data_IF_718590673305
#
_entry.id   IF_718590673305
#
_cell.length_a   1.000
_cell.length_b   1.000
_cell.length_c   1.000
_cell.angle_alpha   90.00
_cell.angle_beta   90.00
_cell.angle_gamma   90.00
#
_symmetry.space_group_name_H-M   'P 1'
#
loop_
_entity.id
_entity.type
_entity.pdbx_description
1 polymer ?
#
# COMPACT_ATOMS: atom_id res chain seq x y z
N UNK A 1 21.76 -4.55 35.71
CA UNK A 1 20.97 -4.48 34.89
C UNK A 1 19.00 -3.60 35.33
N UNK A 2 18.73 -2.14 34.69
CA UNK A 2 18.13 -1.29 34.93
C UNK A 2 16.73 -1.75 34.11
N UNK A 3 15.72 -2.06 34.63
CA UNK A 3 14.20 -2.47 33.76
C UNK A 3 13.87 -1.06 33.69
N UNK A 4 13.87 -0.72 32.16
CA UNK A 4 12.77 0.51 31.90
C UNK A 4 11.51 0.26 31.68
N UNK A 5 10.60 0.48 33.00
CA UNK A 5 9.09 1.01 33.43
C UNK A 5 8.88 2.22 32.60
N UNK A 6 8.15 1.64 31.30
CA UNK A 6 7.05 2.68 30.74
C UNK A 6 6.17 3.36 30.88
N UNK A 7 5.68 4.58 31.64
CA UNK A 7 4.85 4.92 32.04
C UNK A 7 3.43 5.37 31.08
N UNK A 8 2.24 4.89 31.13
CA UNK A 8 1.20 4.99 30.55
C UNK A 8 0.59 5.88 30.72
N UNK A 9 -0.03 6.95 29.87
CA UNK A 9 -0.57 7.97 29.57
C UNK A 9 -2.17 7.72 29.41
N UNK A 10 -3.04 8.19 29.90
CA UNK A 10 -4.39 8.19 29.43
C UNK A 10 -4.77 8.92 28.45
N UNK A 11 -4.50 8.67 26.95
CA UNK A 11 -5.07 9.29 25.95
C UNK A 11 -6.39 8.90 25.29
N UNK A 12 -7.24 9.54 25.32
CA UNK A 12 -8.81 9.19 25.16
C UNK A 12 -9.07 8.21 24.07
N UNK A 13 -9.44 6.95 24.64
CA UNK A 13 -9.99 5.73 23.51
C UNK A 13 -11.29 6.38 22.48
N UNK A 14 -10.47 6.70 21.58
CA UNK A 14 -11.51 7.03 20.11
C UNK A 14 -12.37 5.73 20.26
N UNK A 15 -13.82 5.82 20.43
CA UNK A 15 -14.71 4.65 19.98
C UNK A 15 -14.46 3.70 18.47
N UNK A 16 -13.66 2.69 18.55
CA UNK A 16 -13.20 2.58 17.53
C UNK A 16 -13.79 0.85 17.17
N UNK A 17 -15.58 0.92 16.54
CA UNK A 17 -16.29 0.02 16.31
C UNK A 17 -15.80 -1.41 16.78
N UNK A 18 -15.71 -2.19 17.99
CA UNK A 18 -15.72 -3.45 17.18
C UNK A 18 -16.81 -4.04 16.74
N UNK A 19 -16.62 -4.48 15.23
CA UNK A 19 -17.44 -5.76 14.81
C UNK A 19 -16.78 -6.33 13.69
N UNK A 20 -16.60 -7.77 13.98
CA UNK A 20 -16.44 -8.79 12.42
C UNK A 20 -15.04 -8.32 11.72
N UNK A 21 -13.77 -8.32 12.11
CA UNK A 21 -13.15 -9.82 11.77
C UNK A 21 -12.11 -10.13 9.85
N UNK A 22 -12.70 -8.83 9.07
CA UNK A 22 -12.38 -9.14 8.41
C UNK A 22 -10.82 -7.51 7.99
N UNK A 23 -9.93 -7.93 7.35
CA UNK A 23 -8.54 -7.15 6.48
C UNK A 23 -9.12 -5.92 6.45
N UNK A 24 -8.58 -5.08 6.48
CA UNK A 24 -8.61 -4.04 4.75
C UNK A 24 -8.37 -4.54 4.17
N UNK A 25 -9.11 -4.95 3.23
CA UNK A 25 -8.90 -5.11 1.57
C UNK A 25 -7.83 -3.66 0.52
N UNK A 26 -7.88 -3.72 -0.61
CA UNK A 26 -7.32 -2.86 -1.24
C UNK A 26 -8.05 -1.42 -1.16
N UNK A 27 -9.25 -2.11 -1.61
CA UNK A 27 -10.87 -0.84 -1.82
C UNK A 27 -10.60 -0.17 -0.50
N UNK A 28 -11.19 -0.74 0.89
CA UNK A 28 -10.88 -0.21 1.87
C UNK A 28 -9.30 0.59 2.69
N UNK A 29 -8.33 -0.12 2.00
CA UNK A 29 -7.01 1.25 2.47
C UNK A 29 -7.22 1.99 1.73
N UNK A 30 -7.32 1.94 0.06
CA UNK A 30 -7.61 3.08 -0.88
C UNK A 30 -8.84 4.03 -0.14
N UNK A 31 -9.92 3.58 0.12
CA UNK A 31 -11.17 4.70 1.30
C UNK A 31 -10.39 5.28 1.96
N UNK A 32 -9.76 4.47 3.22
CA UNK A 32 -9.38 5.52 4.31
C UNK A 32 -8.23 6.23 4.03
N UNK A 33 -7.35 6.45 2.88
CA UNK A 33 -6.16 7.17 2.42
C UNK A 33 -6.82 8.91 1.46
N UNK A 34 -7.81 8.58 1.13
CA UNK A 34 -8.62 9.62 0.60
C UNK A 34 -8.91 11.32 1.13
N UNK A 35 -8.16 11.61 2.18
CA UNK A 35 -9.29 12.31 3.07
C UNK A 35 -8.40 13.53 3.00
N UNK A 36 -7.26 13.84 2.65
CA UNK A 36 -5.86 14.50 3.33
C UNK A 36 -5.43 15.57 2.26
N UNK A 37 -6.15 15.10 0.66
CA UNK A 37 -4.83 15.89 -0.68
C UNK A 37 -5.27 17.64 -0.58
N UNK A 38 -6.74 17.70 -1.32
CA UNK A 38 -6.77 19.28 -1.13
C UNK A 38 -5.91 20.48 -0.97
N UNK A 39 -5.57 19.89 0.44
CA UNK A 39 -4.99 21.70 0.89
C UNK A 39 -3.79 22.08 0.39
N UNK A 40 -2.99 21.25 -0.17
CA UNK A 40 -1.72 22.25 -0.81
C UNK A 40 -0.96 22.45 -2.08
N UNK A 41 -1.91 22.24 -2.85
CA UNK A 41 -1.87 22.57 -3.82
C UNK A 41 -1.52 23.93 -4.91
N UNK A 42 -1.79 25.46 -3.87
CA UNK A 42 -1.92 26.40 -4.43
C UNK A 42 -0.29 27.17 -4.61
N UNK A 43 0.73 26.60 -3.83
CA UNK A 43 1.80 27.51 -3.87
C UNK A 43 3.11 26.70 -4.89
N UNK A 44 2.77 25.89 -5.45
CA UNK A 44 3.66 25.51 -6.61
C UNK A 44 3.42 25.74 -7.77
N UNK A 45 2.06 26.56 -8.37
CA UNK A 45 2.13 26.81 -9.64
C UNK A 45 3.20 27.45 -10.46
N UNK A 46 3.73 28.77 -9.64
CA UNK A 46 4.48 29.88 -10.08
C UNK A 46 5.89 29.35 -10.64
N UNK A 47 6.54 28.20 -10.42
CA UNK A 47 7.97 27.90 -10.24
C UNK A 47 8.01 26.91 -11.99
N UNK A 48 6.48 26.40 -12.34
CA UNK A 48 6.88 25.48 -13.19
C UNK A 48 6.25 25.70 -15.17
N UNK A 49 5.59 26.70 -14.73
CA UNK A 49 4.15 27.31 -15.85
C UNK A 49 3.04 26.13 -15.53
N UNK A 50 3.02 25.31 -14.79
CA UNK A 50 2.09 23.83 -15.23
C UNK A 50 1.60 24.13 -14.02
N UNK A 51 0.48 23.47 -14.01
CA UNK A 51 -0.48 22.59 -12.40
C UNK A 51 0.02 21.66 -12.26
N UNK A 52 -0.38 21.38 -10.77
CA UNK A 52 -0.34 20.25 -10.18
C UNK A 52 -1.03 19.32 -11.12
N UNK A 53 -2.46 19.61 -11.01
CA UNK A 53 -2.86 18.94 -12.53
C UNK A 53 -2.40 18.31 -14.01
N UNK A 54 -1.97 19.54 -14.28
CA UNK A 54 -1.44 18.91 -15.89
C UNK A 54 0.06 18.03 -15.67
N UNK A 55 0.83 18.41 -14.58
CA UNK A 55 1.86 17.13 -14.31
C UNK A 55 1.22 15.97 -14.08
N UNK A 56 0.60 15.49 -13.01
CA UNK A 56 -0.04 14.67 -12.23
C UNK A 56 -0.63 13.54 -13.89
N UNK A 57 -1.40 14.45 -14.70
CA UNK A 57 -1.92 13.68 -15.64
C UNK A 57 -0.86 13.29 -16.96
N UNK A 58 0.25 13.79 -16.60
CA UNK A 58 0.84 13.47 -17.92
C UNK A 58 2.42 12.28 -16.69
N UNK A 59 2.26 11.63 -15.51
CA UNK A 59 3.26 11.16 -15.05
C UNK A 59 2.25 10.08 -14.61
N UNK A 60 2.97 8.77 -14.70
CA UNK A 60 2.75 7.51 -14.35
C UNK A 60 3.88 6.70 -13.13
N UNK A 61 3.32 7.45 -12.25
CA UNK A 61 4.27 6.80 -10.43
C UNK A 61 3.73 5.01 -10.22
N UNK A 62 4.60 4.82 -10.69
CA UNK A 62 5.21 2.77 -10.33
C UNK A 62 5.45 2.60 -8.69
N UNK A 63 4.76 2.43 -8.01
CA UNK A 63 5.73 1.78 -6.58
C UNK A 63 6.39 0.40 -7.36
N UNK A 64 7.32 0.74 -6.57
CA UNK A 64 8.37 -0.90 -6.76
C UNK A 64 7.99 -1.85 -5.61
N UNK A 65 7.05 -1.82 -5.18
CA UNK A 65 6.29 -2.79 -4.01
C UNK A 65 7.74 -3.09 -2.81
N UNK A 66 8.20 -1.93 -1.96
CA UNK A 66 8.76 -1.86 -1.05
C UNK A 66 8.59 -2.26 0.25
N UNK A 67 6.95 -1.54 0.17
CA UNK A 67 5.94 -1.15 1.33
C UNK A 67 4.82 -1.00 1.34
N UNK A 68 3.87 -1.08 1.39
CA UNK A 68 2.08 -0.92 1.10
C UNK A 68 2.01 0.42 1.21
N UNK A 69 2.58 1.13 2.06
CA UNK A 69 2.81 3.19 2.82
C UNK A 69 3.43 3.47 1.30
N UNK A 70 3.99 3.14 0.44
CA UNK A 70 4.25 4.25 -1.58
C UNK A 70 3.08 4.37 -1.85
N UNK A 71 2.23 2.97 -2.04
CA UNK A 71 1.02 3.64 -2.44
C UNK A 71 0.34 4.25 -2.19
N UNK A 72 0.14 4.47 -0.72
CA UNK A 72 -0.95 5.57 -0.10
C UNK A 72 0.00 6.66 0.00
N UNK A 73 1.46 7.16 0.15
CA UNK A 73 1.90 8.17 -0.11
C UNK A 73 1.86 8.74 -1.58
N UNK A 74 1.48 7.86 -2.77
CA UNK A 74 1.29 8.60 -3.70
C UNK A 74 -0.14 8.88 -4.42
N UNK A 75 -0.53 8.26 -3.50
CA UNK A 75 -2.34 9.10 -3.53
C UNK A 75 -2.24 10.26 -2.65
N UNK A 76 -1.63 10.38 -1.53
CA UNK A 76 -1.19 11.69 -0.98
C UNK A 76 -0.88 12.75 -1.72
N UNK A 77 -0.07 12.56 -2.59
CA UNK A 77 0.65 13.25 -3.72
C UNK A 77 0.04 13.62 -4.48
N UNK A 78 -1.55 12.89 -4.54
CA UNK A 78 -2.38 13.14 -6.21
C UNK A 78 -1.83 12.82 -7.61
N UNK A 79 -0.74 11.85 -7.13
CA UNK A 79 -0.18 10.77 -8.61
C UNK A 79 -0.91 9.57 -8.19
N UNK A 80 -1.96 8.89 -7.91
CA UNK A 80 -2.35 7.96 -7.84
C UNK A 80 -3.61 7.23 -8.28
N UNK A 81 -3.62 7.13 -9.57
CA UNK A 81 -4.58 6.23 -10.50
C UNK A 81 -4.92 4.99 -9.97
N UNK A 82 -5.80 4.06 -10.88
CA UNK A 82 -5.54 2.48 -10.82
C UNK A 82 -4.65 1.56 -9.77
N UNK A 83 -4.75 0.64 -9.37
CA UNK A 83 -4.21 -0.29 -8.64
C UNK A 83 -2.82 -0.65 -9.82
N UNK A 84 -1.78 -0.39 -9.44
CA UNK A 84 -0.28 -0.86 -10.28
C UNK A 84 0.18 -2.05 -9.83
N UNK A 85 0.87 -3.27 -10.78
CA UNK A 85 1.02 -4.41 -10.07
C UNK A 85 1.88 -4.56 -9.64
N UNK A 86 2.68 -3.38 -8.55
CA UNK A 86 3.55 -3.65 -7.38
C UNK A 86 3.01 -3.09 -5.87
N UNK A 87 1.35 -2.66 -6.61
CA UNK A 87 0.97 -1.81 -5.31
C UNK A 87 1.00 -3.00 -4.04
N UNK A 88 0.35 -2.77 -3.05
CA UNK A 88 0.51 -3.40 -1.91
C UNK A 88 0.90 -4.80 -1.68
N UNK A 89 2.26 -4.69 -2.23
CA UNK A 89 3.07 -5.97 -2.09
C UNK A 89 4.73 -5.21 -1.59
N UNK A 90 5.41 -6.53 -0.78
CA UNK A 90 6.85 -6.21 -0.71
C UNK A 90 7.52 -6.87 -1.27
N UNK A 91 9.04 -6.89 -2.75
CA UNK A 91 9.45 -7.47 -3.20
C UNK A 91 10.96 -6.90 -2.92
N UNK A 92 11.71 -7.96 -3.05
CA UNK A 92 13.15 -7.83 -3.31
C UNK A 92 13.63 -7.44 -4.89
N UNK A 93 14.78 -6.75 -4.86
CA UNK A 93 15.44 -6.27 -6.04
C UNK A 93 15.63 -7.27 -7.23
N UNK A 94 15.94 -8.57 -7.10
CA UNK A 94 16.25 -10.07 -7.63
C UNK A 94 14.92 -10.15 -8.39
N UNK A 95 13.37 -10.07 -6.97
CA UNK A 95 12.01 -10.34 -7.72
C UNK A 95 11.62 -9.67 -8.74
N UNK A 96 12.33 -8.33 -8.57
CA UNK A 96 11.91 -6.82 -9.37
C UNK A 96 12.50 -7.03 -10.82
N UNK A 97 13.56 -7.13 -11.05
CA UNK A 97 14.32 -7.60 -11.95
C UNK A 97 14.13 -8.83 -13.01
N UNK A 98 14.20 -9.84 -12.36
CA UNK A 98 13.51 -11.28 -12.74
C UNK A 98 11.66 -10.80 -13.35
N UNK A 99 11.07 -10.30 -13.02
CA UNK A 99 9.74 -10.23 -13.54
C UNK A 99 9.80 -9.16 -14.84
N UNK A 100 10.68 -8.07 -14.73
CA UNK A 100 10.82 -7.60 -15.80
C UNK A 100 11.54 -8.23 -16.43
N UNK A 101 12.53 -8.59 -16.11
CA UNK A 101 13.59 -8.89 -17.80
C UNK A 101 12.82 -10.66 -18.48
N UNK A 102 11.91 -11.27 -17.75
CA UNK A 102 11.11 -12.54 -17.56
C UNK A 102 9.76 -12.14 -18.19
N UNK A 103 9.10 -11.02 -18.68
CA UNK A 103 7.74 -10.53 -18.79
C UNK A 103 6.65 -11.01 -17.93
N UNK A 104 7.05 -10.56 -16.72
CA UNK A 104 6.43 -10.82 -15.75
C UNK A 104 5.91 -12.60 -15.54
N UNK A 105 6.78 -13.55 -15.96
CA UNK A 105 7.09 -14.78 -15.86
C UNK A 105 7.30 -15.10 -13.85
N UNK A 106 5.70 -15.93 -13.48
CA UNK A 106 6.14 -16.24 -12.03
C UNK A 106 5.67 -14.94 -11.39
N UNK A 107 4.84 -13.79 -11.63
CA UNK A 107 4.82 -12.94 -11.10
C UNK A 107 4.08 -13.06 -9.62
N UNK A 108 2.62 -13.69 -9.77
CA UNK A 108 1.97 -14.10 -8.98
C UNK A 108 2.35 -15.40 -8.08
N UNK A 109 2.95 -15.46 -8.54
CA UNK A 109 3.20 -17.42 -7.96
C UNK A 109 3.67 -16.91 -6.41
N UNK A 110 3.08 -17.99 -5.81
CA UNK A 110 3.04 -17.85 -4.32
C UNK A 110 3.48 -19.05 -3.47
N UNK A 111 4.48 -19.42 -2.51
CA UNK A 111 4.75 -20.70 -1.83
C UNK A 111 3.92 -21.12 -0.58
N UNK A 112 3.82 -19.73 0.24
CA UNK A 112 2.60 -20.17 1.40
C UNK A 112 1.68 -18.99 1.54
N UNK A 113 0.57 -18.79 2.15
CA UNK A 113 -0.34 -18.39 2.82
C UNK A 113 -0.37 -17.97 4.20
N UNK A 114 -0.30 -17.00 4.52
CA UNK A 114 -0.27 -16.75 6.18
C UNK A 114 -1.32 -15.65 6.42
N UNK A 115 -2.04 -16.46 7.76
CA UNK A 115 -2.74 -15.14 8.17
C UNK A 115 -1.82 -14.29 9.34
N UNK A 116 -1.81 -13.54 9.56
CA UNK A 116 -1.23 -12.33 10.26
C UNK A 116 -2.14 -11.21 10.74
N UNK A 117 -2.11 -11.08 12.02
CA UNK A 117 -2.74 -9.66 12.82
C UNK A 117 -2.13 -8.54 13.08
N UNK A 118 -2.14 -7.38 12.06
CA UNK A 118 -1.75 -5.93 11.95
C UNK A 118 -2.58 -5.07 12.99
N UNK A 119 -1.81 -4.20 13.89
CA UNK A 119 -2.92 -3.45 14.33
C UNK A 119 -4.55 -3.73 14.69
N UNK A 120 -4.81 -4.86 15.27
CA UNK A 120 -5.75 -5.44 15.56
C UNK A 120 -6.74 -5.70 14.77
N UNK A 121 -5.70 -5.81 13.58
CA UNK A 121 -6.82 -6.24 11.94
C UNK A 121 -6.26 -7.46 11.59
N UNK A 122 -6.83 -8.61 10.89
CA UNK A 122 -6.54 -9.54 10.90
C UNK A 122 -5.94 -9.47 9.27
N UNK A 123 -5.28 -10.17 8.48
CA UNK A 123 -5.26 -9.98 7.42
C UNK A 123 -4.17 -11.48 6.58
N UNK A 124 -4.39 -11.81 5.50
CA UNK A 124 -3.81 -12.85 4.48
C UNK A 124 -2.76 -12.66 3.78
N UNK A 125 -1.56 -12.89 3.55
CA UNK A 125 -0.60 -12.41 3.30
C UNK A 125 -0.13 -13.54 1.93
N UNK A 126 0.32 -13.61 1.27
CA UNK A 126 0.78 -14.35 0.33
C UNK A 126 2.51 -14.01 -0.22
N UNK A 127 3.18 -15.24 0.37
CA UNK A 127 4.25 -15.40 -0.23
C UNK A 127 5.06 -16.20 -0.70
N UNK A 128 5.97 -15.65 -1.88
CA UNK A 128 7.45 -16.44 -2.32
C UNK A 128 8.76 -15.97 -1.70
N UNK A 129 9.33 -16.80 -1.85
CA UNK A 129 10.96 -16.39 -1.92
C UNK A 129 11.16 -15.18 -2.27
N UNK A 130 11.02 -14.14 -3.23
CA UNK A 130 10.96 -12.90 -3.48
C UNK A 130 10.02 -11.66 -3.11
N UNK A 131 9.06 -12.10 -3.06
CA UNK A 131 7.84 -11.11 -2.85
C UNK A 131 6.84 -11.40 -1.53
N UNK A 132 6.32 -10.61 -1.15
CA UNK A 132 4.81 -10.96 -0.38
C UNK A 132 4.08 -9.95 -1.15
N UNK A 133 2.16 -10.88 -1.58
CA UNK A 133 0.98 -10.01 -1.58
C UNK A 133 0.43 -9.15 -0.21
N UNK A 134 -0.17 -8.52 0.02
CA UNK A 134 -0.39 -7.90 0.95
C UNK A 134 -2.04 -7.02 0.37
N UNK A 135 -2.93 -7.17 1.16
CA UNK A 135 -4.21 -6.79 0.73
C UNK A 135 -5.23 -7.13 -0.32
N UNK A 136 -4.46 -8.13 -1.02
CA UNK A 136 -4.58 -8.74 -2.56
C UNK A 136 -5.71 -10.05 -2.37
N UNK A 137 -6.15 -10.67 -2.48
CA UNK A 137 -6.88 -11.99 -2.51
C UNK A 137 -6.35 -12.59 -4.01
N UNK A 138 -5.11 -13.52 -4.04
CA UNK A 138 -4.62 -14.44 -5.22
C UNK A 138 -5.17 -15.59 -5.42
N UNK A 139 -6.19 -15.97 -4.41
CA UNK A 139 -7.11 -17.05 -5.11
C UNK A 139 -8.15 -16.67 -5.36
N UNK A 140 -8.74 -15.27 -5.40
CA UNK A 140 -9.77 -14.55 -6.06
C UNK A 140 -9.51 -14.56 -7.49
N UNK A 141 -9.99 -14.87 -8.22
CA UNK A 141 -9.73 -14.13 -10.27
C UNK A 141 -9.83 -12.98 -10.38
N UNK A 142 -10.77 -12.30 -9.64
CA UNK A 142 -10.34 -10.48 -10.15
C UNK A 142 -9.42 -10.25 -10.03
N UNK A 143 -8.71 -10.04 -8.72
CA UNK A 143 -7.70 -9.87 -8.24
C UNK A 143 -6.73 -10.18 -8.49
N UNK A 144 -5.83 -11.20 -9.66
CA UNK A 144 -4.95 -11.52 -10.85
C UNK A 144 -5.67 -11.56 -11.95
N UNK A 145 -6.33 -10.27 -12.66
CA UNK A 145 -6.81 -9.91 -13.79
C UNK A 145 -6.27 -8.13 -13.74
#
# INVERSE_FOLDING_TARGET
>A
ARAYRLAEHPGQVGQWSRGAGAAANADQMEAMSAGRAEARGRAQVAALGRTFADVSGSVHAVSLGSYCGAKLSLRRLGLGGAHMPFDWMRTSVHGLLHWLCKDFAGFLDWTSRLEVTQVSQRMVVYRSRVASFWHSDLQDGADRE
#
